data_IF_849934579601
#
_entry.id   IF_849934579601
#
_cell.length_a   1.000
_cell.length_b   1.000
_cell.length_c   1.000
_cell.angle_alpha   90.00
_cell.angle_beta   90.00
_cell.angle_gamma   90.00
#
_symmetry.space_group_name_H-M   'P 1'
#
loop_
_entity.id
_entity.type
_entity.pdbx_description
1 polymer ?
#
# COMPACT_ATOMS: atom_id res chain seq x y z
N UNK A 1 -4.28 -53.20 62.91
CA UNK A 1 -4.70 -53.13 64.01
C UNK A 1 -4.67 -51.73 64.91
N UNK A 2 -5.61 -50.97 64.64
CA UNK A 2 -6.65 -51.10 66.18
C UNK A 2 -6.11 -50.39 66.91
N UNK A 3 -6.72 -49.82 68.30
CA UNK A 3 -7.18 -48.82 68.49
C UNK A 3 -6.28 -48.44 69.67
N UNK A 4 -7.23 -47.25 70.36
CA UNK A 4 -7.58 -46.91 72.09
C UNK A 4 -6.12 -45.93 72.55
N UNK A 5 -6.71 -44.97 73.12
CA UNK A 5 -7.68 -43.92 73.72
C UNK A 5 -8.02 -43.60 75.00
N UNK A 6 -8.53 -42.44 75.27
CA UNK A 6 -8.87 -41.58 76.12
C UNK A 6 -7.92 -40.40 76.76
N UNK A 7 -8.24 -39.10 76.51
CA UNK A 7 -9.55 -38.45 77.37
C UNK A 7 -9.50 -38.17 78.96
N UNK A 8 -9.16 -36.74 78.75
CA UNK A 8 -10.06 -35.87 79.54
C UNK A 8 -9.23 -34.14 79.68
N UNK A 9 -9.87 -33.49 78.90
CA UNK A 9 -10.98 -32.64 80.09
C UNK A 9 -10.39 -31.52 80.01
N UNK A 10 -10.73 -30.40 79.75
CA UNK A 10 -11.70 -28.94 80.55
C UNK A 10 -12.22 -28.26 79.57
N UNK A 11 -13.85 -27.88 79.73
CA UNK A 11 -14.64 -27.52 79.67
C UNK A 11 -14.56 -25.53 79.35
N UNK A 12 -15.41 -24.91 78.86
CA UNK A 12 -16.91 -24.34 78.18
C UNK A 12 -16.53 -23.26 77.56
N UNK A 13 -17.88 -23.02 77.17
CA UNK A 13 -18.39 -21.53 76.82
C UNK A 13 -18.19 -20.69 75.55
N UNK A 14 -18.88 -20.95 74.84
CA UNK A 14 -19.10 -19.77 73.83
C UNK A 14 -19.76 -18.54 73.84
N UNK A 15 -19.69 -17.13 72.97
CA UNK A 15 -20.85 -16.45 72.57
C UNK A 15 -20.41 -15.99 71.44
N UNK A 16 -21.46 -16.16 70.29
CA UNK A 16 -21.65 -15.06 69.33
C UNK A 16 -22.41 -14.37 69.60
N UNK A 17 -22.60 -13.02 69.39
CA UNK A 17 -23.95 -12.01 68.75
C UNK A 17 -23.66 -11.10 68.10
N UNK A 18 -24.73 -11.38 66.98
CA UNK A 18 -25.54 -10.16 65.90
C UNK A 18 -26.13 -9.36 66.53
N UNK A 19 -26.42 -7.66 65.92
CA UNK A 19 -27.31 -7.10 66.33
C UNK A 19 -27.54 -6.02 65.27
N UNK A 20 -27.57 -6.04 63.59
CA UNK A 20 -29.22 -5.98 63.31
C UNK A 20 -29.66 -4.66 63.44
N UNK A 21 -29.75 -3.32 62.79
CA UNK A 21 -30.48 -2.60 61.88
C UNK A 21 -31.40 -1.69 62.40
N UNK A 22 -31.14 -0.24 61.69
CA UNK A 22 -32.66 0.52 61.58
C UNK A 22 -32.13 1.99 61.34
N UNK A 23 -32.39 2.24 59.62
CA UNK A 23 -33.66 2.73 59.23
C UNK A 23 -33.78 4.54 59.62
N UNK A 24 -33.80 5.12 58.76
CA UNK A 24 -34.11 5.87 57.61
C UNK A 24 -34.24 7.76 57.16
N UNK A 25 -33.70 8.07 56.24
CA UNK A 25 -34.24 8.68 55.41
C UNK A 25 -33.60 9.68 54.77
N UNK A 26 -34.01 9.85 53.35
CA UNK A 26 -34.07 10.91 52.39
C UNK A 26 -33.13 12.06 52.45
N UNK A 27 -32.82 12.14 51.12
CA UNK A 27 -32.24 13.74 50.46
C UNK A 27 -31.05 13.25 49.09
N UNK A 28 -31.95 13.63 48.11
CA UNK A 28 -31.84 13.20 46.33
C UNK A 28 -30.26 13.64 46.23
N UNK A 29 -29.14 13.05 45.22
CA UNK A 29 -28.86 13.98 44.37
C UNK A 29 -27.79 13.42 43.11
N UNK A 30 -27.77 13.01 42.07
CA UNK A 30 -27.81 12.46 40.73
C UNK A 30 -26.19 11.40 40.65
N UNK A 31 -26.31 9.95 39.92
CA UNK A 31 -25.65 9.68 39.19
C UNK A 31 -24.65 10.30 38.55
N UNK A 32 -23.02 10.56 38.47
CA UNK A 32 -22.15 10.76 38.01
C UNK A 32 -21.48 9.52 37.03
N UNK A 33 -22.24 9.21 36.40
CA UNK A 33 -21.19 8.03 35.27
C UNK A 33 -20.20 8.97 34.71
N UNK A 34 -19.13 8.26 34.24
CA UNK A 34 -17.60 8.96 34.03
C UNK A 34 -18.45 8.32 32.26
N UNK A 35 -18.43 10.07 31.65
CA UNK A 35 -18.70 10.26 30.46
C UNK A 35 -17.54 9.45 29.56
N UNK A 36 -17.84 8.96 28.86
CA UNK A 36 -17.12 8.47 27.60
C UNK A 36 -16.70 9.43 26.49
N UNK A 37 -15.62 9.94 26.76
CA UNK A 37 -15.35 11.14 25.14
C UNK A 37 -15.11 9.90 24.27
N UNK A 38 -15.86 9.48 23.46
CA UNK A 38 -16.00 8.45 22.14
C UNK A 38 -15.42 9.30 21.43
N UNK A 39 -14.12 9.51 21.05
CA UNK A 39 -13.78 10.11 19.60
C UNK A 39 -13.85 9.69 18.58
N UNK A 40 -14.62 10.45 17.40
CA UNK A 40 -15.28 10.35 15.93
C UNK A 40 -15.11 9.22 15.51
N UNK A 41 -14.06 8.28 15.66
CA UNK A 41 -13.25 7.13 15.02
C UNK A 41 -14.21 5.83 14.93
N UNK A 42 -15.44 5.65 15.91
CA UNK A 42 -15.54 4.56 16.10
C UNK A 42 -16.74 4.10 14.84
N UNK A 43 -17.35 5.12 13.72
CA UNK A 43 -18.40 4.94 12.72
C UNK A 43 -17.44 4.77 11.42
N UNK A 44 -16.11 5.02 10.94
CA UNK A 44 -15.61 5.27 10.04
C UNK A 44 -15.04 3.65 9.53
N UNK A 45 -14.41 2.94 10.47
CA UNK A 45 -13.66 1.51 10.42
C UNK A 45 -15.32 0.39 10.06
N UNK A 46 -16.52 0.65 10.80
CA UNK A 46 -17.60 0.14 10.32
C UNK A 46 -17.82 -0.29 9.02
N UNK A 47 -17.40 1.14 8.23
CA UNK A 47 -17.84 1.02 6.79
C UNK A 47 -17.21 0.03 6.06
N UNK A 48 -15.78 -0.08 6.79
CA UNK A 48 -14.69 -1.70 5.96
C UNK A 48 -15.28 -2.87 6.33
N UNK A 49 -15.37 -2.88 7.46
CA UNK A 49 -16.28 -4.19 7.84
C UNK A 49 -17.19 -4.39 7.47
N UNK A 50 -18.35 -3.91 7.15
CA UNK A 50 -19.80 -3.76 6.97
C UNK A 50 -19.14 -4.20 5.24
N UNK A 51 -18.32 -3.37 4.65
CA UNK A 51 -18.12 -3.45 3.11
C UNK A 51 -17.59 -5.33 2.47
N UNK A 52 -17.39 -6.15 3.99
CA UNK A 52 -16.94 -7.47 3.59
C UNK A 52 -17.61 -8.42 3.35
N UNK A 53 -17.52 -9.39 3.17
CA UNK A 53 -18.76 -10.44 3.40
C UNK A 53 -19.00 -11.07 4.25
N UNK A 54 -19.90 -11.12 4.93
CA UNK A 54 -20.98 -11.37 5.89
C UNK A 54 -20.41 -12.52 6.18
N UNK A 55 -19.24 -13.47 6.74
CA UNK A 55 -19.39 -14.78 7.12
C UNK A 55 -18.86 -14.75 8.14
N UNK A 56 -18.61 -16.13 8.97
CA UNK A 56 -17.97 -16.54 9.78
C UNK A 56 -16.80 -15.75 9.84
N UNK A 57 -16.11 -15.40 9.48
CA UNK A 57 -14.76 -14.76 9.24
C UNK A 57 -15.00 -13.38 10.06
N UNK A 58 -15.66 -12.62 9.61
CA UNK A 58 -16.12 -11.54 9.60
C UNK A 58 -17.01 -11.11 11.18
N UNK A 59 -17.79 -12.09 11.54
CA UNK A 59 -18.44 -12.60 12.40
C UNK A 59 -17.26 -12.34 13.89
N UNK A 60 -16.30 -13.56 13.63
CA UNK A 60 -15.39 -13.28 14.23
C UNK A 60 -14.14 -12.03 13.98
N UNK A 61 -13.64 -11.38 13.27
CA UNK A 61 -13.05 -10.61 13.42
C UNK A 61 -13.71 -9.05 13.85
N UNK A 62 -14.73 -9.06 14.09
CA UNK A 62 -15.78 -7.79 14.91
C UNK A 62 -15.35 -7.62 16.12
N UNK A 63 -15.30 -8.94 16.85
CA UNK A 63 -15.29 -9.56 18.28
C UNK A 63 -13.76 -9.57 18.49
N UNK A 64 -12.93 -9.47 17.72
CA UNK A 64 -11.71 -9.82 18.10
C UNK A 64 -10.46 -7.80 17.88
N UNK A 65 -10.38 -7.83 19.52
CA UNK A 65 -9.74 -6.55 19.66
C UNK A 65 -8.58 -6.66 19.05
N UNK A 66 -7.83 -6.88 18.55
CA UNK A 66 -6.64 -7.08 17.82
C UNK A 66 -6.41 -6.74 16.53
N UNK A 67 -7.54 -7.72 16.19
CA UNK A 67 -7.60 -7.48 14.60
C UNK A 67 -8.44 -6.15 14.49
N UNK A 68 -9.68 -5.74 15.24
CA UNK A 68 -10.03 -4.53 15.15
C UNK A 68 -9.07 -3.26 15.21
N UNK A 69 -7.71 -3.30 15.50
CA UNK A 69 -6.77 -1.88 16.47
C UNK A 69 -5.89 -2.18 15.18
N UNK A 70 -5.84 -3.20 14.65
CA UNK A 70 -4.67 -3.27 13.61
C UNK A 70 -5.12 -2.88 12.05
N UNK A 71 -7.08 -3.13 11.71
CA UNK A 71 -7.48 -2.09 11.08
C UNK A 71 -7.26 -1.02 10.78
N UNK A 72 -7.60 -0.60 12.34
CA UNK A 72 -8.10 0.88 12.48
C UNK A 72 -6.66 1.40 12.85
N UNK A 73 -5.57 1.17 12.23
CA UNK A 73 -4.21 1.74 12.18
C UNK A 73 -4.08 1.37 10.49
N UNK A 74 -4.35 0.61 9.76
CA UNK A 74 -4.25 0.72 8.23
C UNK A 74 -5.20 1.74 7.84
N UNK A 75 -6.36 1.91 8.75
CA UNK A 75 -7.14 2.91 8.08
C UNK A 75 -7.35 4.42 8.01
N UNK A 76 -6.24 4.68 9.30
CA UNK A 76 -5.58 5.82 9.61
C UNK A 76 -4.35 6.39 8.45
N UNK A 77 -3.55 5.14 8.24
CA UNK A 77 -3.24 5.40 6.91
C UNK A 77 -3.28 5.46 6.06
N UNK A 78 -4.46 4.78 5.33
CA UNK A 78 -4.62 4.43 3.62
C UNK A 78 -6.19 4.62 3.64
N UNK A 79 -7.03 4.39 4.77
CA UNK A 79 -8.33 5.18 4.98
C UNK A 79 -9.01 6.15 3.95
N UNK A 80 -8.05 7.20 3.53
CA UNK A 80 -8.52 8.24 2.85
C UNK A 80 -9.15 8.05 1.09
N UNK A 81 -8.61 6.91 1.12
CA UNK A 81 -8.50 6.50 -0.86
C UNK A 81 -9.50 5.23 -0.44
N UNK A 82 -10.66 5.42 -1.10
CA UNK A 82 -11.93 4.68 -1.52
C UNK A 82 -11.37 3.04 -1.74
N UNK A 83 -10.35 2.74 -2.68
CA UNK A 83 -9.60 1.82 -3.26
C UNK A 83 -8.46 0.89 -1.90
N UNK A 84 -8.22 1.59 -1.51
CA UNK A 84 -7.71 0.57 -0.25
C UNK A 84 -8.42 0.17 0.30
N UNK A 85 -9.65 0.48 0.79
CA UNK A 85 -10.19 0.19 1.60
C UNK A 85 -10.78 -1.94 1.43
N UNK A 86 -10.32 -2.06 0.24
CA UNK A 86 -10.23 -3.49 -0.23
C UNK A 86 -8.89 -4.50 0.03
N UNK A 87 -7.98 -3.09 0.57
CA UNK A 87 -6.70 -3.80 1.22
C UNK A 87 -6.71 -4.22 2.29
N UNK A 88 -6.97 -3.35 3.13
CA UNK A 88 -7.29 -2.92 4.47
C UNK A 88 -8.51 -4.14 4.90
N UNK A 89 -9.32 -4.73 4.36
CA UNK A 89 -10.29 -5.76 4.59
C UNK A 89 -9.57 -7.07 4.23
N UNK A 90 -8.86 -7.03 3.06
CA UNK A 90 -7.94 -8.34 2.83
C UNK A 90 -6.84 -8.86 4.23
N UNK A 91 -6.48 -7.57 4.74
CA UNK A 91 -5.49 -7.62 5.88
C UNK A 91 -6.23 -8.35 7.14
N UNK A 92 -7.54 -7.86 7.51
CA UNK A 92 -7.27 -8.10 8.68
C UNK A 92 -8.83 -9.36 8.17
N UNK A 93 -8.98 -10.27 7.54
CA UNK A 93 -9.54 -11.15 6.94
C UNK A 93 -8.14 -12.41 6.80
N UNK A 94 -7.23 -11.83 6.48
CA UNK A 94 -6.17 -13.04 6.44
C UNK A 94 -5.98 -13.21 7.83
N UNK A 95 -6.10 -12.58 9.10
CA UNK A 95 -5.63 -12.44 10.15
C UNK A 95 -7.28 -13.29 11.11
N UNK A 96 -8.24 -12.96 10.88
CA UNK A 96 -9.41 -13.61 11.28
C UNK A 96 -9.45 -15.47 10.55
N UNK A 97 -8.82 -15.50 9.41
CA UNK A 97 -8.71 -16.93 9.03
C UNK A 97 -7.78 -17.35 9.51
N UNK A 98 -6.35 -16.89 10.11
CA UNK A 98 -5.52 -17.50 10.91
C UNK A 98 -6.18 -17.99 12.42
N UNK A 99 -6.69 -16.65 12.89
CA UNK A 99 -7.69 -17.09 13.96
C UNK A 99 -8.38 -18.36 14.36
N UNK A 100 -9.63 -18.73 13.11
CA UNK A 100 -10.16 -19.63 13.28
C UNK A 100 -9.27 -20.80 12.65
N UNK A 101 -8.65 -21.00 12.21
CA UNK A 101 -7.94 -22.31 11.70
C UNK A 101 -7.01 -22.78 12.67
N UNK A 102 -6.82 -22.07 13.77
CA UNK A 102 -5.69 -21.94 15.31
C UNK A 102 -6.79 -22.96 16.18
N UNK A 103 -8.16 -21.65 16.22
CA UNK A 103 -9.09 -22.39 16.99
C UNK A 103 -9.85 -24.01 17.14
N UNK A 104 -9.60 -24.00 15.84
CA UNK A 104 -9.62 -25.65 15.10
C UNK A 104 -8.40 -26.64 15.84
N UNK A 105 -7.64 -26.40 16.11
CA UNK A 105 -6.10 -27.15 16.46
C UNK A 105 -6.37 -26.89 18.07
N UNK A 106 -6.75 -25.89 18.52
CA UNK A 106 -6.64 -25.55 20.20
C UNK A 106 -7.54 -24.60 20.23
N UNK A 107 -8.87 -25.19 20.97
CA UNK A 107 -10.05 -24.37 21.32
C UNK A 107 -9.70 -23.13 22.49
N UNK A 108 -8.44 -23.01 23.34
CA UNK A 108 -8.58 -22.02 24.03
C UNK A 108 -7.97 -20.98 23.61
N UNK A 109 -7.99 -20.86 22.06
CA UNK A 109 -7.42 -19.64 21.59
C UNK A 109 -8.69 -19.17 21.50
N UNK A 110 -8.92 -17.42 22.13
CA UNK A 110 -10.29 -16.71 21.43
C UNK A 110 -9.78 -15.79 20.83
N UNK A 111 -8.83 -15.21 20.92
CA UNK A 111 -8.60 -14.04 19.67
C UNK A 111 -7.13 -13.58 19.13
N UNK A 112 -6.60 -12.86 18.32
CA UNK A 112 -5.41 -12.69 17.76
C UNK A 112 -4.40 -12.75 18.91
N UNK A 113 -4.99 -11.97 20.11
CA UNK A 113 -3.82 -11.81 20.88
C UNK A 113 -2.99 -12.44 21.56
N UNK A 114 -4.09 -13.96 21.98
CA UNK A 114 -3.48 -15.26 22.23
C UNK A 114 -3.00 -15.94 21.70
N UNK A 115 -2.82 -15.62 20.58
CA UNK A 115 -1.60 -16.11 19.39
C UNK A 115 -0.06 -15.51 19.60
N UNK A 116 -0.21 -14.39 19.85
CA UNK A 116 0.91 -13.34 20.19
C UNK A 116 1.97 -13.68 21.58
N UNK A 117 1.67 -15.10 21.67
CA UNK A 117 2.73 -15.33 22.94
C UNK A 117 3.64 -16.17 22.46
N UNK A 118 5.23 -15.87 22.50
CA UNK A 118 6.35 -17.02 22.41
C UNK A 118 5.85 -18.59 22.19
N UNK A 119 4.82 -18.72 23.33
CA UNK A 119 4.49 -20.37 23.76
C UNK A 119 3.87 -21.07 22.65
N UNK A 120 3.21 -20.01 21.67
CA UNK A 120 1.55 -20.32 20.92
C UNK A 120 2.62 -19.95 19.45
N UNK A 121 4.21 -19.97 19.45
CA UNK A 121 4.72 -19.73 18.24
C UNK A 121 4.20 -21.02 16.86
N UNK A 122 4.17 -22.46 17.55
CA UNK A 122 4.54 -23.60 17.27
C UNK A 122 2.51 -23.72 16.58
N UNK A 123 1.84 -22.95 17.31
CA UNK A 123 0.50 -23.13 17.12
C UNK A 123 0.16 -22.35 15.72
N UNK A 124 0.49 -21.14 15.94
CA UNK A 124 0.63 -20.26 14.75
C UNK A 124 0.97 -20.55 13.21
N UNK A 125 2.31 -21.79 13.35
CA UNK A 125 3.06 -22.54 12.33
C UNK A 125 2.04 -23.46 11.92
N UNK A 126 1.48 -24.05 12.89
CA UNK A 126 0.47 -25.19 11.97
C UNK A 126 -0.81 -24.55 11.50
N UNK A 127 -1.26 -23.39 12.36
CA UNK A 127 -2.58 -23.07 11.94
C UNK A 127 -2.35 -22.42 10.01
N UNK A 128 -0.94 -21.50 10.42
CA UNK A 128 -0.21 -20.94 8.94
C UNK A 128 -0.13 -22.36 7.93
N UNK A 129 0.31 -23.55 8.04
CA UNK A 129 0.27 -24.29 7.33
C UNK A 129 -0.87 -25.15 6.80
N UNK A 130 -1.87 -24.99 7.27
CA UNK A 130 -3.33 -25.64 6.88
C UNK A 130 -3.85 -24.77 6.39
N UNK A 131 -3.85 -23.74 6.80
CA UNK A 131 -4.38 -22.51 5.87
C UNK A 131 -4.19 -22.43 3.74
N UNK A 132 -2.50 -22.53 4.34
CA UNK A 132 -2.11 -22.50 2.73
C UNK A 132 -1.87 -23.88 2.38
N UNK A 133 -2.15 -24.78 2.60
CA UNK A 133 -2.54 -26.30 1.97
C UNK A 133 -0.71 -26.85 2.04
N UNK A 134 0.05 -26.94 2.95
CA UNK A 134 1.62 -27.15 3.37
C UNK A 134 1.58 -28.55 3.07
N UNK A 135 2.28 -29.17 2.42
CA UNK A 135 2.45 -30.88 2.38
C UNK A 135 3.53 -30.68 2.97
N UNK A 136 3.79 -31.78 3.89
CA UNK A 136 4.89 -32.18 4.70
C UNK A 136 5.84 -33.15 3.59
N UNK A 137 5.50 -33.88 3.02
CA UNK A 137 5.89 -34.55 2.16
C UNK A 137 6.90 -34.32 0.98
N UNK A 138 6.57 -33.54 0.50
CA UNK A 138 7.31 -32.12 -0.38
C UNK A 138 7.43 -31.10 -0.18
N UNK A 139 7.88 -30.68 1.27
CA UNK A 139 7.98 -29.25 2.08
C UNK A 139 7.11 -27.79 0.67
N UNK A 140 5.97 -28.41 0.44
CA UNK A 140 5.07 -27.18 -0.59
C UNK A 140 4.35 -26.99 -0.14
N UNK A 141 4.21 -25.77 -0.60
CA UNK A 141 2.76 -24.95 -0.45
C UNK A 141 1.63 -25.01 -1.44
N UNK A 142 0.70 -25.68 -1.30
CA UNK A 142 -0.73 -25.43 -2.29
C UNK A 142 -0.91 -24.06 -2.80
N UNK A 143 -1.46 -22.95 -1.64
CA UNK A 143 -1.04 -21.62 -1.81
C UNK A 143 -0.36 -21.01 -1.17
N UNK A 144 1.44 -20.99 -1.59
CA UNK A 144 2.33 -19.96 -1.19
C UNK A 144 1.91 -18.74 -1.05
N UNK A 145 1.48 -17.91 -1.37
CA UNK A 145 1.54 -16.61 -1.10
C UNK A 145 0.16 -16.01 -0.47
N UNK A 146 -0.34 -17.29 0.01
CA UNK A 146 -1.47 -17.09 1.91
C UNK A 146 -0.79 -17.05 2.87
N UNK A 147 0.41 -18.11 2.50
CA UNK A 147 1.46 -18.06 4.00
C UNK A 147 2.30 -17.11 4.02
N UNK A 148 2.92 -16.55 2.77
CA UNK A 148 4.01 -15.22 3.06
C UNK A 148 3.20 -13.98 3.11
N UNK A 149 1.64 -13.86 3.00
CA UNK A 149 0.46 -12.71 3.61
C UNK A 149 0.10 -12.90 4.88
N UNK A 150 -0.05 -14.20 5.55
CA UNK A 150 -0.40 -14.31 6.68
C UNK A 150 1.05 -13.48 7.88
N UNK A 151 2.33 -13.79 7.26
CA UNK A 151 3.15 -13.58 8.34
C UNK A 151 3.65 -11.82 8.09
N UNK A 152 3.16 -11.54 6.91
CA UNK A 152 3.76 -9.41 7.20
C UNK A 152 2.63 -9.25 8.09
N UNK A 153 0.69 -9.79 7.73
CA UNK A 153 -0.22 -9.41 8.53
C UNK A 153 -0.05 -9.20 9.67
N UNK A 154 0.43 -10.64 10.20
CA UNK A 154 0.92 -11.01 11.88
C UNK A 154 1.78 -10.37 12.21
N UNK A 155 2.57 -9.84 11.84
CA UNK A 155 3.72 -8.80 12.08
C UNK A 155 3.25 -7.56 12.04
N UNK A 156 2.27 -6.68 11.04
CA UNK A 156 2.02 -5.44 11.61
C UNK A 156 0.88 -5.52 12.29
N UNK A 157 -0.19 -6.25 13.23
CA UNK A 157 -0.86 -6.82 13.75
C UNK A 157 -0.01 -7.06 15.15
N UNK A 158 0.81 -7.55 14.95
CA UNK A 158 1.84 -7.42 16.62
C UNK A 158 2.20 -6.11 17.20
N UNK A 159 2.91 -5.28 15.93
CA UNK A 159 3.31 -3.86 15.65
C UNK A 159 2.18 -3.08 16.59
N UNK A 160 1.38 -3.35 15.79
CA UNK A 160 -0.25 -2.22 16.01
C UNK A 160 -0.33 -2.44 18.03
N UNK A 161 -0.40 -4.27 17.88
CA UNK A 161 -0.70 -4.46 19.05
C UNK A 161 0.21 -3.68 20.26
N UNK A 162 1.49 -3.84 20.20
CA UNK A 162 2.89 -3.25 21.34
C UNK A 162 2.72 -1.99 21.05
N UNK A 163 1.69 -1.10 20.04
CA UNK A 163 1.19 0.52 20.28
C UNK A 163 0.26 0.28 21.26
N UNK A 164 -0.56 -0.25 20.97
CA UNK A 164 -1.79 -0.20 21.54
C UNK A 164 -1.90 -0.50 23.22
N UNK A 165 -0.73 -1.35 23.71
CA UNK A 165 -0.42 -1.83 25.10
C UNK A 165 0.47 -0.77 25.43
N UNK A 166 1.06 -0.17 24.80
CA UNK A 166 2.14 0.96 25.53
C UNK A 166 0.93 2.55 25.23
N UNK A 167 -0.05 2.36 24.74
CA UNK A 167 -1.21 3.36 25.28
C UNK A 167 -1.65 3.38 26.25
N UNK A 168 -2.15 2.17 26.78
CA UNK A 168 -3.02 1.26 28.28
C UNK A 168 -1.64 1.08 29.29
N UNK A 169 -0.73 1.61 28.89
CA UNK A 169 0.41 1.51 30.03
C UNK A 169 0.02 -0.57 30.46
N UNK A 170 0.05 -1.30 29.73
CA UNK A 170 0.26 -2.66 29.80
C UNK A 170 1.53 -3.52 29.59
N UNK A 171 2.41 -3.16 30.69
CA UNK A 171 3.74 -3.63 30.41
C UNK A 171 4.15 -5.11 30.29
N UNK A 172 2.55 -5.84 30.36
CA UNK A 172 2.87 -7.34 30.46
C UNK A 172 2.87 -8.01 29.28
N UNK A 173 1.69 -7.39 28.56
CA UNK A 173 1.08 -7.57 27.07
C UNK A 173 2.06 -7.07 26.18
N UNK A 174 2.43 -5.87 26.49
CA UNK A 174 3.73 -4.99 25.70
C UNK A 174 5.33 -6.37 25.41
N UNK A 175 5.19 -6.54 27.08
CA UNK A 175 6.89 -7.04 26.95
C UNK A 175 6.30 -8.92 26.13
N UNK A 176 5.31 -9.48 26.26
CA UNK A 176 5.24 -11.03 25.42
C UNK A 176 5.11 -10.46 23.93
N UNK A 177 4.39 -9.56 23.47
CA UNK A 177 4.12 -9.00 21.89
C UNK A 177 5.30 -8.68 21.51
N UNK A 178 6.56 -7.80 21.90
CA UNK A 178 7.59 -7.75 21.72
C UNK A 178 8.91 -9.33 21.88
N UNK A 179 8.41 -10.12 22.45
CA UNK A 179 8.93 -11.01 22.52
C UNK A 179 8.52 -12.17 21.18
N UNK A 180 7.12 -12.07 20.91
CA UNK A 180 7.12 -12.80 19.90
C UNK A 180 6.69 -12.68 18.53
N UNK A 181 7.25 -11.05 18.60
CA UNK A 181 7.59 -10.24 17.14
C UNK A 181 9.05 -10.66 16.89
N UNK A 182 10.00 -10.69 17.71
CA UNK A 182 11.53 -10.92 17.42
C UNK A 182 11.11 -12.26 17.18
N UNK A 183 10.66 -13.39 17.67
CA UNK A 183 10.95 -14.75 17.62
C UNK A 183 10.17 -14.91 15.93
N UNK A 184 9.19 -13.96 15.56
CA UNK A 184 8.51 -14.23 14.04
C UNK A 184 9.88 -13.64 13.07
N UNK A 185 10.25 -12.29 13.21
CA UNK A 185 11.48 -11.67 12.41
C UNK A 185 12.98 -12.13 12.76
N UNK A 186 12.71 -13.45 13.49
CA UNK A 186 13.99 -14.48 13.36
C UNK A 186 13.65 -15.77 12.95
N UNK A 187 12.52 -16.58 13.20
CA UNK A 187 12.14 -17.74 12.87
C UNK A 187 11.29 -17.86 11.37
N UNK A 188 10.22 -17.02 11.26
CA UNK A 188 9.50 -16.84 10.31
C UNK A 188 9.65 -17.36 8.75
N UNK A 189 10.67 -16.51 8.40
CA UNK A 189 11.84 -17.17 7.40
C UNK A 189 11.65 -18.36 6.76
N UNK A 190 12.79 -19.10 7.93
CA UNK A 190 12.87 -20.57 7.66
C UNK A 190 11.68 -21.35 8.17
N UNK A 191 11.03 -20.99 8.44
CA UNK A 191 9.53 -22.23 8.59
C UNK A 191 8.85 -22.00 7.10
N UNK A 192 8.44 -20.81 6.94
CA UNK A 192 7.48 -20.22 6.01
C UNK A 192 7.98 -19.88 4.84
N UNK A 193 9.02 -19.09 4.73
CA UNK A 193 8.69 -17.86 3.82
C UNK A 193 10.07 -18.15 2.89
N UNK A 194 10.62 -18.90 3.12
CA UNK A 194 11.62 -19.48 2.15
C UNK A 194 11.46 -20.91 1.25
N UNK A 195 10.74 -21.37 2.29
CA UNK A 195 9.91 -22.35 1.09
C UNK A 195 8.55 -21.99 0.32
N UNK A 196 7.99 -21.06 1.10
CA UNK A 196 6.38 -20.83 0.17
C UNK A 196 7.12 -19.68 -1.27
N UNK A 197 8.60 -19.38 -1.18
CA UNK A 197 8.78 -18.45 -2.23
C UNK A 197 9.84 -19.26 -3.14
N UNK A 198 10.51 -20.19 -2.63
CA UNK A 198 10.51 -21.58 -3.13
C UNK A 198 9.50 -22.19 -4.34
N UNK A 199 8.52 -22.39 -3.83
CA UNK A 199 7.29 -23.18 -4.13
C UNK A 199 6.84 -21.96 -5.55
N UNK A 200 6.96 -20.71 -5.01
CA UNK A 200 6.30 -19.29 -6.18
C UNK A 200 7.05 -19.40 -7.38
N UNK A 201 8.60 -19.63 -7.20
CA UNK A 201 9.74 -18.98 -7.99
C UNK A 201 9.54 -21.07 -9.05
N UNK A 202 9.16 -22.28 -8.48
CA UNK A 202 9.68 -23.08 -9.20
C UNK A 202 8.03 -23.36 -10.65
N UNK A 203 6.78 -22.61 -9.70
CA UNK A 203 5.24 -22.76 -10.38
C UNK A 203 5.66 -21.51 -11.53
N UNK A 204 6.70 -20.51 -11.13
CA UNK A 204 6.82 -19.26 -12.30
C UNK A 204 7.85 -19.93 -13.65
N UNK A 205 8.40 -20.77 -12.77
CA UNK A 205 10.08 -21.41 -13.90
C UNK A 205 9.43 -22.09 -14.87
N UNK A 206 8.42 -23.67 -14.19
CA UNK A 206 7.48 -24.56 -14.83
C UNK A 206 6.36 -23.61 -15.90
N UNK A 207 5.94 -22.53 -15.52
CA UNK A 207 5.07 -21.78 -16.36
C UNK A 207 5.58 -21.24 -17.79
N UNK A 208 4.74 -21.95 -18.65
CA UNK A 208 5.38 -21.38 -19.90
C UNK A 208 5.16 -20.04 -20.21
N UNK A 209 6.06 -19.59 -20.71
CA UNK A 209 5.60 -17.75 -21.42
C UNK A 209 5.22 -17.42 -22.26
N UNK A 210 3.83 -17.43 -22.04
CA UNK A 210 2.43 -17.16 -22.98
C UNK A 210 2.55 -15.70 -23.56
N UNK A 211 3.63 -15.35 -24.62
CA UNK A 211 3.87 -14.27 -25.28
C UNK A 211 2.02 -14.27 -25.73
N UNK A 212 1.71 -13.41 -25.54
CA UNK A 212 0.48 -13.19 -26.55
C UNK A 212 0.37 -13.01 -27.92
N UNK A 213 -0.39 -13.48 -28.89
CA UNK A 213 -0.16 -13.62 -30.32
C UNK A 213 -0.22 -12.39 -30.37
N UNK A 214 -0.05 -11.89 -31.80
CA UNK A 214 -0.83 -10.57 -32.52
C UNK A 214 -1.99 -10.62 -33.20
N UNK A 215 -2.40 -11.80 -33.43
CA UNK A 215 -3.50 -12.48 -33.50
C UNK A 215 -4.68 -12.30 -32.69
N UNK A 216 -4.40 -12.16 -31.05
CA UNK A 216 -5.34 -12.40 -30.47
C UNK A 216 -5.33 -10.72 -29.56
N UNK A 217 -4.50 -10.08 -29.83
CA UNK A 217 -4.05 -8.86 -29.66
C UNK A 217 -5.17 -7.95 -30.81
N UNK A 218 -4.94 -8.08 -31.74
CA UNK A 218 -6.21 -7.83 -32.85
C UNK A 218 -7.62 -8.37 -32.71
N UNK A 219 -7.59 -9.48 -32.21
CA UNK A 219 -9.20 -10.04 -31.73
C UNK A 219 -9.59 -9.49 -30.54
N UNK A 220 -9.04 -9.47 -29.57
CA UNK A 220 -9.16 -8.11 -28.46
C UNK A 220 -9.36 -7.35 -28.68
N UNK A 221 -8.39 -6.25 -29.41
CA UNK A 221 -9.24 -4.65 -30.21
C UNK A 221 -10.06 -4.81 -30.70
N UNK A 222 -10.36 -5.84 -31.52
CA UNK A 222 -11.62 -5.31 -32.34
C UNK A 222 -12.92 -5.69 -31.98
N UNK A 223 -13.14 -6.90 -31.08
CA UNK A 223 -14.34 -7.08 -29.53
C UNK A 223 -13.88 -5.67 -29.32
N UNK A 224 -13.65 -4.75 -28.41
CA UNK A 224 -13.68 -4.38 -27.42
C UNK A 224 -14.40 -3.08 -28.27
N UNK A 225 -13.37 -2.76 -29.53
CA UNK A 225 -14.19 -1.73 -30.56
C UNK A 225 -15.68 -1.79 -30.91
N UNK A 226 -16.25 -3.13 -31.20
CA UNK A 226 -17.60 -3.71 -31.14
C UNK A 226 -18.26 -3.08 -30.25
N UNK A 227 -18.07 -3.62 -29.07
CA UNK A 227 -18.77 -3.14 -27.83
C UNK A 227 -18.62 -2.14 -28.04
N UNK A 228 -17.51 -1.03 -28.03
CA UNK A 228 -17.41 0.58 -27.71
C UNK A 228 -18.81 0.88 -28.89
N UNK A 229 -18.70 0.64 -30.11
CA UNK A 229 -19.86 0.74 -31.16
C UNK A 229 -21.57 0.41 -30.69
N UNK A 230 -21.38 -0.67 -30.38
CA UNK A 230 -22.79 -0.73 -29.80
C UNK A 230 -23.36 -0.33 -28.29
N UNK A 231 -22.74 -0.03 -27.38
CA UNK A 231 -22.85 0.67 -26.37
C UNK A 231 -23.45 2.36 -26.92
N UNK A 232 -22.27 2.76 -27.78
CA UNK A 232 -22.75 4.31 -28.62
C UNK A 232 -23.65 4.47 -28.96
N UNK A 233 -24.82 3.08 -30.18
CA UNK A 233 -25.48 3.21 -31.33
C UNK A 233 -26.60 2.96 -29.74
N UNK A 234 -26.73 2.25 -28.75
CA UNK A 234 -27.95 2.42 -27.82
C UNK A 234 -27.74 3.67 -27.15
N UNK A 235 -26.65 4.40 -26.63
CA UNK A 235 -26.73 5.77 -25.71
C UNK A 235 -27.23 6.50 -26.52
N UNK A 236 -27.28 6.82 -27.94
CA UNK A 236 -27.63 7.81 -28.50
C UNK A 236 -29.42 7.31 -28.84
N UNK A 237 -29.81 6.47 -28.64
CA UNK A 237 -31.44 5.56 -28.78
C UNK A 237 -32.00 6.21 -27.81
N UNK A 238 -31.40 5.89 -26.90
CA UNK A 238 -32.18 5.67 -25.55
C UNK A 238 -30.84 6.41 -24.31
N UNK A 239 -31.46 6.68 -23.11
CA UNK A 239 -30.26 7.03 -22.05
C UNK A 239 -30.23 5.43 -21.02
N UNK A 240 -29.40 4.69 -21.26
CA UNK A 240 -29.24 3.48 -20.71
C UNK A 240 -27.97 3.13 -19.61
N UNK A 241 -28.13 3.02 -18.32
CA UNK A 241 -27.12 3.32 -17.42
C UNK A 241 -26.67 1.40 -18.09
N UNK A 242 -26.77 0.54 -18.37
CA UNK A 242 -25.91 -0.07 -18.89
C UNK A 242 -25.52 -0.33 -20.11
N UNK A 243 -25.89 0.57 -20.68
CA UNK A 243 -25.20 0.63 -22.32
C UNK A 243 -23.75 1.51 -21.73
N UNK A 244 -24.41 2.65 -20.88
CA UNK A 244 -23.05 3.92 -20.34
C UNK A 244 -21.80 2.85 -19.80
N UNK A 245 -22.11 1.76 -18.56
CA UNK A 245 -21.29 1.19 -17.80
C UNK A 245 -20.39 -0.05 -19.16
N UNK A 246 -21.26 -0.45 -19.76
CA UNK A 246 -20.27 -1.17 -21.15
C UNK A 246 -19.18 -0.17 -22.08
N UNK A 247 -20.13 0.98 -22.05
CA UNK A 247 -18.66 2.22 -22.56
C UNK A 247 -17.96 2.45 -22.02
N UNK A 248 -18.19 2.56 -20.76
CA UNK A 248 -16.86 2.84 -19.84
C UNK A 248 -16.33 1.59 -19.71
N UNK A 249 -16.92 0.36 -19.60
CA UNK A 249 -15.49 -1.03 -18.86
C UNK A 249 -14.46 -0.99 -20.64
N UNK A 250 -15.18 -0.69 -21.48
CA UNK A 250 -14.58 -1.08 -22.65
C UNK A 250 -13.40 0.09 -22.83
N UNK A 251 -14.14 0.98 -22.50
CA UNK A 251 -13.57 2.11 -22.82
C UNK A 251 -12.07 2.45 -21.87
N UNK A 252 -12.21 1.45 -20.95
CA UNK A 252 -11.27 1.64 -19.88
C UNK A 252 -9.98 0.26 -19.97
N UNK A 253 -10.50 -0.65 -20.46
CA UNK A 253 -9.70 -1.74 -21.39
C UNK A 253 -8.71 -1.33 -22.08
N UNK A 254 -10.09 -0.30 -23.73
CA UNK A 254 -8.59 0.32 -24.41
C UNK A 254 -7.45 0.59 -24.41
N UNK A 255 -7.93 1.58 -23.13
CA UNK A 255 -6.83 2.62 -22.57
C UNK A 255 -5.97 1.39 -21.92
N UNK A 256 -6.05 0.84 -20.81
CA UNK A 256 -5.13 -0.17 -20.67
C UNK A 256 -4.33 -0.59 -21.73
N UNK A 257 -4.57 -1.61 -22.29
CA UNK A 257 -4.18 -2.33 -23.68
C UNK A 257 -3.11 -1.43 -24.38
N UNK A 258 -3.75 -0.11 -25.06
CA UNK A 258 -3.30 0.56 -25.52
C UNK A 258 -1.94 1.40 -25.04
N UNK A 259 -1.99 1.31 -23.57
CA UNK A 259 -1.03 2.27 -22.89
C UNK A 259 0.25 0.92 -22.54
N UNK A 260 -0.46 -0.10 -22.63
CA UNK A 260 0.16 -1.57 -21.49
C UNK A 260 1.07 -0.86 -20.21
N UNK A 261 -0.06 -0.33 -19.71
CA UNK A 261 0.08 -0.10 -18.29
C UNK A 261 -0.69 -0.33 -17.35
N UNK A 262 -0.73 -0.89 -15.44
CA UNK A 262 -1.49 -1.37 -15.50
C UNK A 262 -2.63 -0.37 -14.93
N UNK A 263 -3.50 -0.84 -14.31
CA UNK A 263 -5.10 -0.71 -14.50
C UNK A 263 -5.25 0.78 -13.69
N UNK A 264 -4.31 0.77 -12.24
CA UNK A 264 -4.48 1.81 -10.91
C UNK A 264 -4.16 3.23 -11.69
N UNK A 265 -3.85 3.67 -12.72
CA UNK A 265 -3.16 4.69 -13.66
C UNK A 265 -4.83 5.46 -13.98
N UNK A 266 -5.34 4.37 -15.36
CA UNK A 266 -6.45 4.65 -16.18
C UNK A 266 -7.61 4.64 -15.50
N UNK A 267 -7.74 3.73 -14.16
CA UNK A 267 -8.84 3.68 -13.44
C UNK A 267 -9.45 4.85 -12.48
N UNK A 268 -8.26 5.64 -12.36
CA UNK A 268 -8.12 6.57 -10.93
C UNK A 268 -7.78 8.23 -11.81
N UNK A 269 -8.44 8.04 -13.20
CA UNK A 269 -8.40 9.60 -13.57
C UNK A 269 -9.58 9.82 -13.67
N UNK A 270 -9.14 11.29 -12.84
CA UNK A 270 -10.30 12.14 -12.72
C UNK A 270 -10.97 13.17 -13.80
N UNK A 271 -11.91 13.55 -13.83
CA UNK A 271 -12.61 14.32 -14.90
C UNK A 271 -12.12 15.84 -15.12
N UNK A 272 -11.77 16.43 -13.43
CA UNK A 272 -10.80 17.19 -13.76
C UNK A 272 -9.62 17.64 -14.20
N UNK A 273 -8.57 16.81 -13.97
CA UNK A 273 -7.55 16.11 -14.59
C UNK A 273 -7.31 15.82 -16.36
N UNK A 274 -8.32 15.37 -16.18
CA UNK A 274 -8.86 14.83 -18.17
C UNK A 274 -8.82 16.48 -18.34
N UNK A 275 -10.01 17.35 -17.93
CA UNK A 275 -10.51 18.85 -18.67
C UNK A 275 -9.53 19.32 -18.44
N UNK A 276 -8.28 19.47 -17.45
CA UNK A 276 -7.53 20.03 -17.59
C UNK A 276 -5.90 19.43 -18.46
N UNK A 277 -6.17 18.83 -18.86
CA UNK A 277 -5.10 17.68 -19.84
C UNK A 277 -4.54 19.10 -20.22
N UNK A 278 -3.02 18.77 -20.33
CA UNK A 278 -2.36 20.16 -20.76
C UNK A 278 -1.85 19.54 -22.09
N UNK A 279 -2.67 20.35 -23.26
CA UNK A 279 -2.37 20.48 -24.72
C UNK A 279 -1.65 20.90 -24.83
N UNK A 280 -0.46 21.80 -23.87
CA UNK A 280 0.41 22.65 -24.21
C UNK A 280 1.76 21.34 -24.69
N UNK A 281 2.65 22.84 -25.48
CA UNK A 281 3.89 22.13 -26.53
C UNK A 281 4.42 21.68 -26.05
N UNK A 282 4.62 20.21 -26.66
CA UNK A 282 5.50 19.23 -26.24
C UNK A 282 6.62 20.12 -26.06
N UNK A 283 7.70 19.57 -24.89
CA UNK A 283 8.98 20.26 -24.76
C UNK A 283 10.01 19.73 -25.79
N UNK A 284 11.00 20.68 -26.14
CA UNK A 284 11.60 20.80 -27.32
C UNK A 284 12.52 19.98 -27.36
N UNK A 285 12.98 19.60 -26.43
CA UNK A 285 14.27 19.25 -26.03
C UNK A 285 14.24 17.33 -25.81
N UNK A 286 12.77 17.31 -25.61
CA UNK A 286 12.31 15.74 -25.91
C UNK A 286 11.91 15.44 -26.93
N UNK A 287 11.17 16.48 -27.71
CA UNK A 287 10.54 16.25 -29.42
C UNK A 287 11.67 16.27 -30.28
N UNK A 288 12.65 17.06 -30.08
CA UNK A 288 13.98 16.68 -30.67
C UNK A 288 14.66 15.04 -30.84
N UNK A 289 14.45 14.47 -29.79
CA UNK A 289 14.92 12.93 -29.10
C UNK A 289 14.09 12.15 -29.61
N UNK A 290 13.03 12.03 -30.28
CA UNK A 290 11.80 11.17 -30.61
C UNK A 290 12.24 10.86 -32.06
N UNK A 291 12.23 9.45 -32.79
CA UNK A 291 12.27 9.02 -33.83
C UNK A 291 10.90 9.64 -34.72
N UNK A 292 11.66 9.87 -35.64
CA UNK A 292 10.40 10.54 -37.08
C UNK A 292 8.85 9.60 -36.64
N UNK A 293 8.58 8.90 -36.60
CA UNK A 293 7.60 7.86 -36.45
C UNK A 293 7.08 8.56 -35.44
N UNK A 294 7.66 8.60 -33.87
CA UNK A 294 7.58 8.97 -32.99
C UNK A 294 6.78 10.09 -33.05
N UNK A 295 7.22 11.23 -33.72
CA UNK A 295 7.57 12.59 -33.90
C UNK A 295 5.90 12.44 -34.44
N UNK A 296 5.42 12.19 -35.23
CA UNK A 296 4.50 11.94 -36.35
C UNK A 296 3.22 11.38 -35.15
N UNK A 297 3.54 10.49 -34.28
CA UNK A 297 2.43 9.94 -33.59
C UNK A 297 2.08 11.11 -32.15
N UNK A 298 2.97 12.00 -31.96
CA UNK A 298 2.98 12.62 -31.02
C UNK A 298 1.90 14.00 -31.10
N UNK A 299 1.62 14.33 -32.33
CA UNK A 299 0.67 15.27 -33.21
C UNK A 299 -0.76 14.65 -33.16
N UNK A 300 -0.80 13.19 -33.39
CA UNK A 300 -2.42 12.38 -32.99
C UNK A 300 -2.63 11.90 -32.07
N UNK A 301 -1.83 11.50 -30.72
CA UNK A 301 -2.39 11.73 -29.32
C UNK A 301 -2.40 12.50 -28.29
N UNK A 302 -3.45 12.25 -27.80
CA UNK A 302 -3.23 13.63 -26.55
C UNK A 302 -2.91 12.59 -25.12
N UNK A 303 -2.17 13.81 -25.02
CA UNK A 303 -1.48 13.11 -23.46
C UNK A 303 -1.99 13.75 -21.89
N UNK A 304 -2.44 12.63 -21.24
CA UNK A 304 -2.77 13.45 -20.31
C UNK A 304 -2.13 13.34 -18.94
N UNK A 305 -2.30 13.77 -17.99
CA UNK A 305 -0.70 13.58 -16.70
C UNK A 305 -1.92 13.15 -15.43
N UNK A 306 -1.65 11.96 -15.23
CA UNK A 306 -2.17 11.40 -13.83
C UNK A 306 -1.19 11.33 -12.85
N UNK A 307 -1.18 11.21 -11.14
CA UNK A 307 -0.44 10.97 -10.38
C UNK A 307 -0.01 9.76 -10.08
N UNK A 308 1.18 9.18 -10.32
CA UNK A 308 1.23 7.68 -10.36
C UNK A 308 1.77 7.42 -9.19
N UNK A 309 2.64 6.05 -8.29
CA UNK A 309 3.25 5.55 -7.42
C UNK A 309 4.02 6.91 -6.93
N UNK A 310 4.32 6.98 -5.62
CA UNK A 310 5.06 7.82 -4.70
C UNK A 310 4.49 9.19 -5.57
N UNK A 311 3.82 9.99 -6.07
CA UNK A 311 3.62 11.18 -6.70
C UNK A 311 4.20 11.41 -7.93
N UNK A 312 5.03 10.35 -8.71
CA UNK A 312 5.38 10.77 -9.51
C UNK A 312 4.19 11.21 -11.16
N UNK A 313 4.76 11.92 -11.58
CA UNK A 313 3.87 12.27 -12.65
C UNK A 313 3.58 10.85 -13.89
N UNK A 314 2.40 10.33 -14.16
CA UNK A 314 2.40 9.18 -15.40
C UNK A 314 1.74 10.05 -16.20
N UNK A 315 2.03 9.34 -17.61
CA UNK A 315 1.18 10.08 -19.27
C UNK A 315 0.39 9.12 -19.21
N UNK A 316 -0.95 9.30 -19.71
CA UNK A 316 -1.68 8.10 -20.26
C UNK A 316 -2.18 9.13 -22.14
N UNK A 317 -1.57 7.90 -22.78
CA UNK A 317 -2.00 8.39 -24.00
C UNK A 317 -2.91 8.26 -24.76
N UNK A 318 -3.84 9.10 -25.54
CA UNK A 318 -5.26 8.54 -25.82
C UNK A 318 -5.66 9.30 -27.51
N UNK A 319 -5.83 7.66 -28.00
CA UNK A 319 -5.97 7.93 -29.47
C UNK A 319 -7.10 8.81 -29.71
N UNK A 320 -7.47 9.19 -30.50
CA UNK A 320 -8.74 10.61 -31.36
C UNK A 320 -9.45 9.81 -31.13
N UNK A 321 -9.91 8.34 -31.53
CA UNK A 321 -11.21 7.63 -31.60
C UNK A 321 -11.92 7.31 -29.66
N UNK A 322 -10.59 7.29 -29.25
CA UNK A 322 -11.51 7.04 -27.66
C UNK A 322 -11.02 8.37 -26.96
N UNK A 323 -10.44 8.90 -27.32
CA UNK A 323 -10.57 10.57 -27.02
C UNK A 323 -11.94 10.79 -26.97
N UNK A 324 -12.21 11.01 -28.45
CA UNK A 324 -13.76 11.67 -28.95
C UNK A 324 -15.10 10.52 -27.90
N UNK A 325 -14.76 8.87 -27.71
CA UNK A 325 -15.56 8.62 -26.64
C UNK A 325 -15.91 8.94 -25.38
N UNK A 326 -14.31 8.80 -24.69
CA UNK A 326 -14.33 9.20 -23.78
C UNK A 326 -15.27 11.00 -23.72
N UNK A 327 -15.01 11.63 -24.28
CA UNK A 327 -15.88 13.40 -24.57
C UNK A 327 -16.92 13.23 -24.94
N UNK A 328 -17.77 12.07 -25.60
CA UNK A 328 -19.36 11.45 -25.73
C UNK A 328 -19.58 11.29 -24.48
N UNK A 329 -18.74 10.19 -23.29
CA UNK A 329 -19.66 10.06 -22.36
C UNK A 329 -18.95 11.35 -21.41
N UNK A 330 -18.35 11.65 -21.34
CA UNK A 330 -18.89 13.24 -20.45
C UNK A 330 -19.73 13.93 -20.62
N UNK A 331 -20.49 14.37 -22.25
CA UNK A 331 -21.18 14.71 -22.71
C UNK A 331 -23.13 13.93 -22.56
N UNK A 332 -23.03 12.78 -22.38
CA UNK A 332 -23.99 12.52 -21.56
C UNK A 332 -24.40 11.93 -20.37
N UNK A 333 -23.08 12.11 -19.82
CA UNK A 333 -23.14 12.40 -18.07
C UNK A 333 -23.89 13.43 -17.51
N UNK A 334 -23.56 14.83 -18.65
CA UNK A 334 -23.79 16.12 -18.05
C UNK A 334 -25.22 16.39 -18.42
N UNK A 335 -26.02 15.43 -19.51
CA UNK A 335 -27.28 15.42 -20.18
C UNK A 335 -28.39 15.09 -19.17
N UNK A 336 -27.53 14.38 -18.65
CA UNK A 336 -28.84 13.38 -17.10
C UNK A 336 -29.08 14.13 -16.23
N UNK A 337 -27.52 15.22 -16.26
CA UNK A 337 -27.94 16.17 -14.49
C UNK A 337 -29.44 16.93 -14.87
N UNK A 338 -29.63 17.83 -16.10
CA UNK A 338 -30.56 18.14 -16.51
C UNK A 338 -31.66 18.10 -16.52
N UNK A 339 -31.59 17.02 -16.80
CA UNK A 339 -33.06 15.78 -16.80
C UNK A 339 -33.85 15.66 -15.23
N UNK A 340 -33.76 16.80 -14.53
CA UNK A 340 -34.26 16.20 -13.00
C UNK A 340 -34.65 17.44 -12.61
N UNK A 341 -35.09 18.61 -13.34
CA UNK A 341 -35.68 19.74 -13.16
C UNK A 341 -37.48 20.44 -13.60
N UNK A 342 -37.84 19.29 -14.70
CA UNK A 342 -38.94 19.74 -15.33
C UNK A 342 -40.08 18.51 -14.58
N UNK A 343 -40.24 18.14 -13.74
CA UNK A 343 -42.01 17.30 -12.84
C UNK A 343 -42.13 17.56 -12.17
N UNK A 344 -42.39 18.55 -11.46
CA UNK A 344 -42.68 19.11 -9.63
C UNK A 344 -44.49 18.95 -10.41
N UNK A 345 -44.61 17.43 -9.66
CA UNK A 345 -46.10 17.42 -9.08
C UNK A 345 -46.03 15.59 -8.86
N UNK A 346 -45.60 14.94 -7.60
CA UNK A 346 -46.26 14.19 -7.08
C UNK A 346 -45.91 12.73 -7.01
N UNK A 347 -45.05 12.55 -6.53
CA UNK A 347 -44.99 11.30 -5.20
C UNK A 347 -43.95 11.24 -4.32
N UNK A 348 -43.93 11.83 -3.54
CA UNK A 348 -42.73 11.27 -2.25
C UNK A 348 -42.35 10.12 -1.81
N UNK A 349 -41.28 9.30 -1.79
CA UNK A 349 -40.85 8.70 -0.72
C UNK A 349 -39.46 8.56 -1.43
N UNK A 350 -38.42 8.89 -1.08
CA UNK A 350 -37.14 8.10 -0.31
C UNK A 350 -36.26 7.56 -1.30
N UNK A 351 -35.17 8.96 -1.93
CA UNK A 351 -34.04 8.33 -1.61
C UNK A 351 -33.11 9.95 -1.91
N UNK A 352 -32.54 10.70 -1.03
CA UNK A 352 -31.52 11.00 -1.36
C UNK A 352 -31.25 12.34 -0.28
N UNK A 353 -30.67 12.38 0.93
CA UNK A 353 -30.20 13.26 1.86
C UNK A 353 -28.87 13.62 2.10
N UNK A 354 -27.92 13.18 1.41
CA UNK A 354 -26.18 13.13 0.89
C UNK A 354 -25.90 14.20 0.45
N UNK A 355 -26.64 14.99 -0.71
CA UNK A 355 -25.62 16.44 -1.57
C UNK A 355 -26.86 17.75 -0.89
N UNK A 356 -27.81 17.47 0.14
CA UNK A 356 -27.77 18.75 0.86
C UNK A 356 -27.47 19.08 2.47
N UNK A 357 -26.40 18.49 2.90
CA UNK A 357 -25.33 18.23 3.67
C UNK A 357 -24.46 18.89 3.50
N UNK A 358 -23.26 18.70 2.55
CA UNK A 358 -22.69 19.32 2.58
C UNK A 358 -22.74 20.84 1.62
N UNK A 359 -23.56 21.57 1.10
CA UNK A 359 -23.59 22.83 0.91
C UNK A 359 -24.11 23.53 1.72
N UNK A 360 -24.42 22.89 2.64
CA UNK A 360 -25.06 23.94 4.23
C UNK A 360 -23.34 23.69 5.04
N UNK A 361 -22.87 22.88 5.31
CA UNK A 361 -21.12 23.18 5.79
C UNK A 361 -20.65 23.62 5.17
N UNK A 362 -20.56 24.58 4.26
CA UNK A 362 -19.41 25.86 3.74
C UNK A 362 -20.06 27.17 3.99
N UNK A 363 -21.12 27.08 4.85
CA UNK A 363 -21.54 28.67 4.76
C UNK A 363 -21.35 29.10 6.17
N UNK A 364 -20.58 28.33 6.82
CA UNK A 364 -20.11 29.03 8.39
C UNK A 364 -18.94 28.67 8.87
N UNK A 365 -17.78 29.67 8.22
CA UNK A 365 -16.53 29.93 8.51
C UNK A 365 -16.27 30.84 7.54
N UNK A 366 -16.75 32.17 7.44
CA UNK A 366 -16.10 33.38 7.01
C UNK A 366 -15.84 34.65 8.27
N UNK A 367 -14.74 34.78 9.18
CA UNK A 367 -14.84 35.89 9.84
C UNK A 367 -13.90 35.86 11.30
N UNK A 368 -12.76 35.00 11.23
CA UNK A 368 -12.18 35.98 12.03
C UNK A 368 -10.24 36.18 11.77
N UNK A 369 -10.16 37.08 11.88
CA UNK A 369 -8.54 37.97 11.14
C UNK A 369 -7.87 38.37 12.84
N UNK A 370 -6.90 37.14 13.15
CA UNK A 370 -5.91 37.74 14.27
C UNK A 370 -4.68 36.81 14.21
N UNK A 371 -3.68 37.96 14.03
CA UNK A 371 -2.46 37.77 13.87
C UNK A 371 -1.84 36.61 14.94
N UNK A 372 -0.96 35.88 15.08
CA UNK A 372 0.35 35.98 15.96
C UNK A 372 1.76 34.96 15.76
N UNK A 373 2.52 35.69 15.39
CA UNK A 373 4.01 35.21 15.69
C UNK A 373 4.79 34.08 15.18
N UNK A 374 6.15 34.43 14.19
CA UNK A 374 7.14 33.28 13.90
C UNK A 374 7.60 32.60 15.06
N UNK A 375 7.95 31.51 15.09
CA UNK A 375 8.80 31.13 15.24
C UNK A 375 9.44 29.54 14.78
N UNK A 376 10.91 30.28 14.59
CA UNK A 376 12.13 29.15 14.21
C UNK A 376 11.79 28.30 15.21
N UNK A 377 12.48 26.97 14.14
CA UNK A 377 13.08 25.54 14.73
C UNK A 377 14.57 25.69 14.99
N UNK A 378 14.80 24.94 16.56
CA UNK A 378 16.30 25.40 17.01
C UNK A 378 17.40 24.46 16.18
N UNK A 379 18.12 25.76 16.26
CA UNK A 379 19.82 24.99 15.84
C UNK A 379 19.81 24.41 17.39
N UNK A 380 20.46 22.96 17.31
CA UNK A 380 21.68 22.27 17.74
C UNK A 380 23.21 22.10 16.78
N UNK A 381 24.05 22.89 16.71
CA UNK A 381 25.37 22.81 15.99
C UNK A 381 26.09 21.33 16.50
N UNK A 382 26.94 21.04 15.30
CA UNK A 382 28.45 20.14 16.07
C UNK A 382 29.16 20.01 14.39
N UNK A 383 29.63 21.07 14.55
CA UNK A 383 31.41 21.24 13.38
C UNK A 383 31.99 20.74 13.92
N UNK A 384 32.78 19.41 13.11
CA UNK A 384 33.73 19.12 13.58
C UNK A 384 34.93 19.19 12.01
N UNK A 385 36.24 19.99 11.95
CA UNK A 385 36.73 20.11 10.99
C UNK A 385 38.04 19.53 10.86
N UNK A 386 38.19 19.23 9.16
CA UNK A 386 39.60 18.36 8.86
C UNK A 386 40.61 18.77 9.22
N UNK A 387 41.66 17.90 9.33
CA UNK A 387 42.95 18.53 9.35
C UNK A 387 43.95 18.29 10.84
N UNK A 388 44.31 16.99 11.02
CA UNK A 388 46.02 16.89 11.18
C UNK A 388 46.17 15.42 11.22
N UNK A 389 48.10 15.47 10.97
CA UNK A 389 48.69 14.84 10.09
C UNK A 389 49.60 13.59 11.18
N UNK A 390 49.61 12.51 10.63
CA UNK A 390 50.89 11.98 11.07
C UNK A 390 51.05 10.97 11.96
N UNK A 391 51.21 9.69 11.76
CA UNK A 391 52.29 8.79 12.56
C UNK A 391 52.48 8.17 13.62
N UNK A 392 52.16 6.71 14.00
CA UNK A 392 53.18 5.98 14.58
C UNK A 392 52.72 4.46 14.04
N UNK A 393 53.50 3.43 13.83
CA UNK A 393 53.60 2.31 13.34
C UNK A 393 53.48 1.27 14.13
N UNK A 394 53.35 0.24 13.89
CA UNK A 394 53.87 -1.18 14.21
C UNK A 394 52.55 -2.63 15.00
N UNK A 395 52.77 -3.67 13.91
CA UNK A 395 52.62 -5.25 14.08
C UNK A 395 50.89 -5.70 14.16
N UNK A 396 51.08 -6.25 12.64
CA UNK A 396 51.65 -7.53 12.47
C UNK A 396 50.82 -9.06 13.47
N UNK A 397 50.18 -10.25 13.11
CA UNK A 397 50.00 -10.57 11.64
C UNK A 397 48.76 -11.07 11.31
N UNK A 398 48.14 -11.42 10.47
CA UNK A 398 48.04 -12.83 10.12
C UNK A 398 46.78 -12.68 8.46
N UNK A 399 47.51 -13.57 7.55
CA UNK A 399 47.59 -13.40 6.51
C UNK A 399 45.83 -14.05 5.99
N UNK A 400 45.33 -13.30 4.65
CA UNK A 400 44.36 -13.65 3.96
C UNK A 400 43.64 -12.83 3.27
N UNK A 401 44.59 -13.62 1.35
CA UNK A 401 43.67 -12.62 0.36
C UNK A 401 43.08 -11.25 -0.17
N UNK A 402 44.19 -10.01 -0.24
CA UNK A 402 43.63 -8.64 -0.62
C UNK A 402 43.32 -8.69 -1.63
N UNK A 403 42.00 -7.69 -1.88
CA UNK A 403 41.88 -7.33 -3.33
C UNK A 403 42.04 -6.16 -3.26
N UNK A 404 42.56 -5.76 -4.33
CA UNK A 404 43.88 -4.87 -5.14
C UNK A 404 42.27 -3.61 -5.15
N UNK A 405 42.35 -2.55 -4.04
CA UNK A 405 42.07 -1.22 -4.18
C UNK A 405 42.08 -0.60 -5.37
N UNK A 406 41.33 -0.25 -6.42
CA UNK A 406 41.24 -0.16 -7.88
C UNK A 406 41.68 1.65 -7.64
N UNK A 407 42.85 2.52 -8.25
CA UNK A 407 42.87 3.74 -8.20
C UNK A 407 41.91 4.18 -9.06
N UNK A 408 40.85 5.60 -8.86
CA UNK A 408 39.81 6.28 -9.46
C UNK A 408 40.51 6.59 -10.37
N UNK A 409 40.23 6.30 -11.74
CA UNK A 409 40.70 6.53 -13.19
C UNK A 409 39.80 7.77 -13.15
N UNK A 410 40.61 9.11 -13.82
CA UNK A 410 39.87 10.32 -13.62
C UNK A 410 39.57 10.20 -15.55
N UNK A 411 38.61 10.96 -15.81
CA UNK A 411 37.98 11.24 -16.95
C UNK A 411 38.62 12.43 -17.94
N UNK A 412 39.15 11.93 -18.71
CA UNK A 412 39.88 12.54 -20.07
C UNK A 412 39.11 13.92 -20.68
N UNK A 413 39.17 14.93 -21.38
CA UNK A 413 38.15 15.63 -22.02
C UNK A 413 37.30 14.86 -23.16
N UNK A 414 38.34 14.20 -23.83
CA UNK A 414 38.23 13.48 -24.95
C UNK A 414 37.23 12.61 -24.51
N UNK A 415 37.21 11.88 -23.25
CA UNK A 415 36.43 10.91 -23.16
C UNK A 415 35.07 11.27 -22.43
N UNK A 416 34.86 12.08 -22.17
CA UNK A 416 33.65 12.94 -21.23
C UNK A 416 33.02 13.68 -22.39
N UNK A 417 33.47 14.19 -23.89
CA UNK A 417 32.89 14.52 -24.80
C UNK A 417 32.38 13.23 -25.39
N UNK A 418 33.22 12.18 -25.63
CA UNK A 418 32.13 10.86 -26.44
C UNK A 418 31.61 10.33 -26.10
N UNK A 419 31.24 10.42 -24.25
CA UNK A 419 29.85 10.12 -23.66
C UNK A 419 29.34 11.15 -23.56
N UNK A 420 29.22 12.08 -23.79
CA UNK A 420 27.87 13.11 -24.01
C UNK A 420 27.48 12.92 -25.25
N UNK A 421 28.21 12.80 -26.50
CA UNK A 421 27.35 13.25 -27.85
C UNK A 421 26.89 11.82 -27.50
N UNK A 422 27.20 10.42 -27.16
CA UNK A 422 26.19 9.39 -27.33
C UNK A 422 25.40 9.05 -26.05
N UNK A 423 25.84 9.83 -25.17
CA UNK A 423 24.43 9.49 -23.56
C UNK A 423 23.79 10.67 -23.89
N UNK A 424 23.86 12.02 -23.74
CA UNK A 424 22.91 12.72 -23.64
C UNK A 424 21.82 12.80 -23.12
N UNK A 425 21.00 11.58 -24.56
CA UNK A 425 19.94 11.07 -24.14
C UNK A 425 19.33 10.59 -22.71
N UNK A 426 20.28 10.10 -22.28
CA UNK A 426 19.94 9.56 -20.72
C UNK A 426 19.91 10.60 -19.51
N UNK A 427 20.74 11.40 -19.71
CA UNK A 427 20.97 12.57 -19.19
C UNK A 427 19.83 13.99 -19.20
N UNK A 428 19.18 13.89 -20.26
CA UNK A 428 17.67 14.84 -20.54
C UNK A 428 16.72 13.87 -19.89
N UNK A 429 16.89 12.60 -20.09
CA UNK A 429 15.53 11.80 -19.69
C UNK A 429 15.63 11.54 -17.75
N UNK A 430 16.70 11.90 -17.48
CA UNK A 430 17.04 11.68 -16.18
C UNK A 430 17.11 9.55 -15.76
N UNK A 431 17.25 8.99 -16.77
CA UNK A 431 17.16 7.36 -16.84
C UNK A 431 18.64 7.24 -16.83
N UNK A 432 19.48 6.31 -16.13
CA UNK A 432 20.30 5.86 -15.89
C UNK A 432 20.45 4.82 -17.35
N UNK A 433 21.50 4.76 -17.95
CA UNK A 433 21.41 3.80 -18.93
C UNK A 433 21.76 2.43 -18.71
N UNK A 434 21.44 1.48 -19.89
CA UNK A 434 21.02 -0.07 -19.29
C UNK A 434 23.03 -0.49 -20.14
N UNK A 435 23.02 -1.81 -19.41
CA UNK A 435 23.98 -2.59 -20.22
C UNK A 435 25.09 -2.44 -21.64
N UNK A 436 23.50 -2.87 -22.37
CA UNK A 436 23.82 -2.95 -23.83
C UNK A 436 23.97 -1.35 -24.35
N UNK A 437 23.16 -0.47 -24.09
CA UNK A 437 23.44 1.28 -24.12
C UNK A 437 24.90 1.75 -24.14
N UNK A 438 25.42 1.43 -23.00
CA UNK A 438 26.98 1.41 -22.00
C UNK A 438 27.42 0.84 -23.34
N UNK A 439 27.75 -0.51 -23.72
CA UNK A 439 28.45 -0.99 -24.67
C UNK A 439 28.14 -0.38 -25.87
N UNK A 440 27.38 -0.67 -26.48
CA UNK A 440 27.28 0.14 -27.49
C UNK A 440 27.97 1.84 -27.87
N UNK A 441 27.88 2.91 -26.55
CA UNK A 441 28.32 3.88 -26.43
C UNK A 441 30.14 3.27 -26.88
N UNK A 442 30.51 2.47 -26.14
CA UNK A 442 31.76 2.01 -26.28
C UNK A 442 32.71 1.82 -27.39
N UNK A 443 31.67 0.64 -27.92
CA UNK A 443 32.07 0.47 -29.50
C UNK A 443 31.80 1.66 -30.42
N UNK A 444 31.33 2.45 -30.48
CA UNK A 444 31.14 4.06 -31.36
C UNK A 444 31.85 4.63 -31.17
N UNK A 445 32.40 4.92 -29.90
CA UNK A 445 33.50 5.57 -29.30
C UNK A 445 35.01 4.71 -29.59
N UNK A 446 34.90 3.99 -29.88
CA UNK A 446 36.39 3.18 -30.02
C UNK A 446 37.17 3.96 -30.86
N UNK A 447 38.51 4.42 -30.59
CA UNK A 447 39.28 3.68 -29.43
C UNK A 447 39.08 4.36 -28.25
N UNK A 448 38.91 5.73 -28.18
CA UNK A 448 38.99 6.89 -26.98
C UNK A 448 38.35 6.10 -25.32
N UNK A 449 37.15 5.64 -25.72
CA UNK A 449 36.40 4.49 -24.33
C UNK A 449 36.89 2.91 -24.63
N UNK A 450 37.79 2.89 -25.14
CA UNK A 450 38.16 0.74 -25.06
C UNK A 450 38.75 0.61 -23.80
N UNK A 451 39.64 1.57 -22.72
CA UNK A 451 39.81 1.47 -21.58
C UNK A 451 38.45 1.65 -20.27
N UNK A 452 37.27 1.89 -21.04
CA UNK A 452 36.21 1.93 -20.18
C UNK A 452 35.21 0.88 -20.13
N UNK A 453 35.16 0.45 -18.51
CA UNK A 453 33.98 -0.74 -18.46
C UNK A 453 32.63 0.26 -18.62
N UNK A 454 31.66 -0.65 -18.85
CA UNK A 454 30.10 -0.46 -18.99
C UNK A 454 29.86 0.25 -17.83
N UNK A 455 30.57 -0.02 -16.79
CA UNK A 455 29.91 0.04 -15.33
C UNK A 455 30.50 1.80 -15.03
N UNK A 456 31.71 1.95 -15.55
CA UNK A 456 31.85 3.42 -15.74
C UNK A 456 31.47 4.39 -16.37
N UNK A 457 30.68 4.12 -17.37
CA UNK A 457 29.90 4.88 -18.59
C UNK A 457 29.05 4.82 -17.77
N UNK A 458 28.19 3.96 -17.38
CA UNK A 458 27.01 3.79 -16.71
C UNK A 458 27.03 4.83 -15.39
N UNK A 459 28.04 4.83 -14.60
CA UNK A 459 28.34 5.77 -13.66
C UNK A 459 28.26 7.09 -13.55
N UNK A 460 29.27 7.36 -14.94
CA UNK A 460 29.24 8.48 -15.47
C UNK A 460 28.25 9.46 -15.40
N UNK A 461 27.38 8.90 -16.72
CA UNK A 461 25.78 9.14 -17.03
C UNK A 461 25.02 9.72 -15.43
N UNK A 462 25.20 8.28 -14.89
CA UNK A 462 24.43 9.24 -13.39
C UNK A 462 24.60 9.79 -12.64
N UNK A 463 26.10 10.14 -12.62
CA UNK A 463 26.53 11.18 -11.68
C UNK A 463 26.05 12.76 -12.35
N UNK A 464 26.39 12.76 -13.59
CA UNK A 464 25.40 14.07 -14.54
C UNK A 464 24.05 13.98 -14.42
N UNK A 465 23.25 12.78 -14.22
CA UNK A 465 22.27 13.01 -13.90
C UNK A 465 21.52 13.78 -12.56
N UNK A 466 22.70 13.14 -11.45
CA UNK A 466 22.50 13.97 -9.78
C UNK A 466 22.89 15.40 -9.99
N UNK A 467 23.76 16.18 -11.07
CA UNK A 467 24.57 17.21 -11.02
C UNK A 467 23.58 17.98 -11.69
N UNK A 468 22.58 17.32 -12.58
CA UNK A 468 21.43 18.70 -12.92
C UNK A 468 20.01 18.21 -11.78
N UNK A 469 20.12 17.42 -11.63
CA UNK A 469 19.11 17.58 -10.44
C UNK A 469 19.08 18.70 -8.73
N UNK A 470 20.99 18.84 -8.84
CA UNK A 470 21.15 19.33 -7.97
C UNK A 470 21.24 20.68 -8.08
N UNK A 471 20.90 21.38 -9.43
CA UNK A 471 21.14 22.93 -10.12
C UNK A 471 20.08 22.61 -10.25
N UNK A 472 18.82 22.45 -10.26
CA UNK A 472 17.10 22.62 -10.73
C UNK A 472 16.62 22.22 -9.59
N UNK A 473 17.32 22.87 -7.72
CA UNK A 473 16.39 23.31 -6.73
C UNK A 473 16.84 24.68 -6.72
N UNK A 474 16.07 25.54 -7.51
CA UNK A 474 15.58 27.07 -6.54
C UNK A 474 14.21 27.00 -6.11
#
# INVERSE_FOLDING_TARGET
AELRGQNATDHSLALQYEETESSANSGSDEDYQPSSSSSSTEGEELTVIHSMQQDHVTSHIRNDVMICAYGDALFARKGREQSQHRYIAQKMRELGRLVLSAKEIESSVKGLKDLCEPTKFELVLKATRRLSNYSTNTTEYGKPSTAVKIGFSLKGATETWIGHCLMRSNTLAEKRAKKFKELLDNRWSSYVSTNAHSTMEQRRWNCEDCLPLTEDVISLQNYLRKIEDEAKAELIKHASTTAYKMLSESLLAQIIVFNKKREGEASRLNLETYLKADVGPMNKDIYETLSAVEKQLSHRLTRVVTRGKRGRKVPILLIERTKASLDFLIKKRTEDDDWCDDEENGVEQRFDNRSKRIKRARKIDDGDVRKESTREPPVTSKMKSATERRSIEDNWSDEGGAQKKQQKKLWTKEERTAVQQNMSKFVALRRVPGKNDCLLCIGKASPVLSNRTWKDVKYFVYNEIIKVKKNLKF
#
